data_IF_062273843833
#
_entry.id   IF_062273843833
#
_cell.length_a   1.000
_cell.length_b   1.000
_cell.length_c   1.000
_cell.angle_alpha   90.00
_cell.angle_beta   90.00
_cell.angle_gamma   90.00
#
_symmetry.space_group_name_H-M   'P 1'
#
loop_
_entity.id
_entity.type
_entity.pdbx_description
1 polymer ?
#
# COMPACT_ATOMS: atom_id res chain seq x y z
N UNK A 1 0.01 -6.37 11.19
CA UNK A 1 -0.28 -5.93 9.99
C UNK A 1 -2.26 -5.93 9.85
N UNK A 2 -2.78 -6.42 10.74
CA UNK A 2 -4.28 -6.52 11.28
C UNK A 2 -5.25 -5.52 10.69
N UNK A 3 -4.51 -4.22 10.98
CA UNK A 3 -5.50 -2.81 10.75
C UNK A 3 -5.46 -2.45 9.40
N UNK A 4 -4.62 -2.82 8.64
CA UNK A 4 -4.32 -2.59 7.33
C UNK A 4 -4.95 -3.53 6.64
N UNK A 5 -4.91 -4.87 6.97
CA UNK A 5 -5.68 -5.81 5.64
C UNK A 5 -7.66 -5.33 6.57
N UNK A 6 -7.31 -5.21 7.56
CA UNK A 6 -8.60 -5.01 8.15
C UNK A 6 -10.21 -3.71 6.97
N UNK A 7 -8.96 -2.69 7.04
CA UNK A 7 -9.71 -1.66 6.32
C UNK A 7 -9.24 -1.52 4.71
N UNK A 8 -8.12 -2.05 3.96
CA UNK A 8 -8.31 -1.85 2.70
C UNK A 8 -8.69 -3.40 1.96
N UNK A 9 -9.47 -4.85 2.88
CA UNK A 9 -9.76 -5.80 1.91
C UNK A 9 -11.22 -5.30 1.63
N UNK A 10 -12.40 -4.47 2.21
CA UNK A 10 -13.57 -4.10 1.54
C UNK A 10 -13.19 -2.88 0.39
N UNK A 11 -11.66 -2.06 0.92
CA UNK A 11 -11.97 -1.04 -0.61
C UNK A 11 -11.42 -1.66 -1.69
N UNK A 12 -10.73 -2.71 -2.03
CA UNK A 12 -10.24 -3.29 -2.67
C UNK A 12 -11.17 -4.39 -3.37
N UNK A 13 -12.01 -4.68 -2.55
CA UNK A 13 -13.31 -5.31 -3.66
C UNK A 13 -14.11 -4.66 -3.87
N UNK A 14 -14.14 -3.36 -3.29
CA UNK A 14 -14.90 -1.95 -3.78
C UNK A 14 -14.33 -1.79 -5.18
N UNK A 15 -13.14 -1.74 -5.35
CA UNK A 15 -12.59 -1.21 -6.42
C UNK A 15 -12.63 -2.31 -7.83
N UNK A 16 -12.74 -3.60 -7.54
CA UNK A 16 -13.06 -4.31 -8.25
C UNK A 16 -14.42 -4.98 -9.27
N UNK A 17 -15.01 -4.04 -8.02
CA UNK A 17 -16.38 -4.23 -8.65
C UNK A 17 -16.70 -3.12 -10.04
N UNK A 18 -15.73 -2.01 -9.96
CA UNK A 18 -15.84 -1.03 -11.14
C UNK A 18 -14.59 -1.19 -11.44
N UNK A 19 -13.31 -1.42 -11.20
CA UNK A 19 -12.62 -2.39 -12.66
C UNK A 19 -12.30 -3.26 -12.18
N UNK A 20 -12.60 -4.48 -12.81
CA UNK A 20 -11.85 -5.84 -12.54
C UNK A 20 -10.28 -5.65 -13.85
N UNK A 21 -9.31 -6.97 -12.36
CA UNK A 21 -8.45 -6.90 -12.71
C UNK A 21 -8.16 -7.66 -13.92
N UNK A 22 -7.02 -6.84 -14.89
CA UNK A 22 -6.29 -7.25 -16.01
C UNK A 22 -5.44 -8.13 -15.80
N UNK A 23 -5.10 -8.99 -16.70
CA UNK A 23 -3.68 -9.74 -16.73
C UNK A 23 -2.47 -9.29 -15.77
N UNK A 24 -2.77 -8.03 -16.76
CA UNK A 24 -1.39 -7.07 -16.58
C UNK A 24 -0.59 -6.64 -15.07
N UNK A 25 -2.16 -6.68 -14.30
CA UNK A 25 -2.37 -6.05 -12.90
C UNK A 25 -1.86 -7.39 -11.94
N UNK A 26 -1.77 -8.65 -12.09
CA UNK A 26 -1.49 -9.16 -11.09
C UNK A 26 -0.22 -9.51 -11.48
N UNK A 27 0.30 -9.39 -12.44
CA UNK A 27 2.33 -9.13 -12.96
C UNK A 27 2.85 -8.14 -12.16
N UNK A 28 2.06 -6.99 -12.12
CA UNK A 28 1.90 -5.60 -11.22
C UNK A 28 2.14 -6.25 -9.77
N UNK A 29 0.97 -6.36 -9.51
CA UNK A 29 0.85 -6.70 -7.83
C UNK A 29 2.23 -7.57 -7.59
N UNK A 30 2.24 -8.86 -8.11
CA UNK A 30 3.33 -9.33 -7.72
C UNK A 30 5.23 -8.69 -7.71
N UNK A 31 4.92 -7.88 -8.71
CA UNK A 31 6.28 -7.21 -8.68
C UNK A 31 6.33 -6.25 -7.73
N UNK A 32 5.33 -5.52 -7.35
CA UNK A 32 4.74 -4.50 -5.79
C UNK A 32 5.20 -5.47 -4.51
N UNK A 33 4.97 -6.47 -4.75
CA UNK A 33 4.76 -7.66 -3.68
C UNK A 33 6.75 -7.87 -3.75
N UNK A 34 7.14 -8.00 -4.82
CA UNK A 34 8.38 -8.27 -4.32
C UNK A 34 9.58 -8.38 -3.47
N UNK A 35 8.94 -7.54 -2.27
CA UNK A 35 10.01 -7.29 -0.92
C UNK A 35 8.99 -7.47 -0.28
N UNK A 36 7.91 -8.40 0.01
CA UNK A 36 7.35 -8.76 1.09
C UNK A 36 7.54 -9.34 1.88
N UNK A 37 8.57 -10.57 1.40
CA UNK A 37 9.35 -11.55 1.45
C UNK A 37 11.12 -11.05 2.62
N UNK A 38 10.81 -11.32 4.17
CA UNK A 38 12.23 -10.16 4.45
C UNK A 38 13.73 -11.08 3.99
N UNK A 39 13.33 -13.02 3.53
CA UNK A 39 14.27 -13.40 2.64
C UNK A 39 14.76 -12.92 1.33
N UNK A 40 14.03 -12.62 0.71
CA UNK A 40 13.86 -11.95 -0.64
C UNK A 40 15.06 -10.88 -0.29
N UNK A 41 14.46 -9.54 0.41
CA UNK A 41 14.91 -8.59 1.01
C UNK A 41 16.51 -8.84 1.29
N UNK A 42 16.86 -9.63 2.03
CA UNK A 42 17.96 -9.71 2.42
C UNK A 42 19.10 -10.62 1.22
N UNK A 43 18.56 -11.78 0.57
CA UNK A 43 19.09 -12.20 -0.89
C UNK A 43 19.63 -11.02 -1.66
N UNK A 44 19.16 -9.80 -2.13
CA UNK A 44 18.83 -9.39 -2.87
C UNK A 44 20.01 -7.92 -2.33
N UNK A 45 19.96 -7.91 -0.98
CA UNK A 45 21.10 -6.99 -0.21
C UNK A 45 22.27 -7.17 0.04
N UNK A 46 22.53 -8.67 -0.21
CA UNK A 46 23.55 -9.48 -0.12
C UNK A 46 24.43 -9.43 -1.46
N UNK A 47 23.32 -10.01 -2.37
CA UNK A 47 24.13 -10.21 -3.88
C UNK A 47 24.75 -8.52 -4.28
N UNK A 48 24.00 -7.38 -3.58
CA UNK A 48 24.59 -6.14 -4.17
C UNK A 48 25.79 -5.89 -3.26
N UNK A 49 26.16 -6.98 -2.28
CA UNK A 49 27.61 -6.68 -1.66
C UNK A 49 27.73 -5.56 -0.35
N UNK A 50 25.95 -5.57 0.38
CA UNK A 50 25.76 -4.95 1.30
C UNK A 50 25.97 -6.51 2.70
N UNK A 51 26.50 -6.04 3.85
CA UNK A 51 26.46 -6.74 4.69
C UNK A 51 26.11 -6.15 6.33
N UNK A 52 25.81 -6.92 7.51
CA UNK A 52 25.27 -6.64 8.66
C UNK A 52 23.56 -6.04 8.31
N UNK A 53 23.11 -6.79 7.35
CA UNK A 53 21.79 -6.68 6.88
C UNK A 53 21.01 -7.45 8.11
N UNK A 54 19.85 -6.02 8.62
CA UNK A 54 18.61 -6.14 9.43
C UNK A 54 17.34 -6.02 8.87
N UNK A 55 16.03 -6.54 8.79
CA UNK A 55 15.14 -6.58 8.48
C UNK A 55 14.06 -7.03 9.31
N UNK A 56 13.49 -5.85 9.77
CA UNK A 56 12.58 -5.78 11.25
C UNK A 56 11.26 -5.28 10.88
N UNK A 57 9.96 -6.34 11.71
CA UNK A 57 8.62 -5.63 11.52
C UNK A 57 8.54 -4.55 11.97
N UNK A 58 8.01 -3.56 11.54
CA UNK A 58 7.44 -1.79 12.25
C UNK A 58 5.70 -2.45 11.64
N UNK A 59 5.45 -2.09 12.84
CA UNK A 59 3.33 -1.31 12.99
C UNK A 59 3.82 0.15 12.99
N UNK A 60 3.63 0.68 12.22
CA UNK A 60 3.74 2.44 12.08
C UNK A 60 2.42 2.82 11.45
N UNK A 61 1.89 4.16 12.21
CA UNK A 61 0.63 4.71 11.86
C UNK A 61 1.06 5.63 10.77
N UNK A 62 -0.25 4.93 9.35
CA UNK A 62 0.75 6.31 7.73
C UNK A 62 -0.83 6.97 7.54
N UNK A 63 -0.52 7.99 7.44
CA UNK A 63 -1.32 9.19 6.88
C UNK A 63 -1.82 8.72 5.65
N UNK A 64 -3.12 8.75 5.25
CA UNK A 64 -4.30 8.53 3.93
C UNK A 64 -4.82 9.68 3.39
N UNK A 65 -4.92 10.39 3.90
CA UNK A 65 -5.36 11.40 3.97
C UNK A 65 -5.53 12.46 4.92
N UNK A 66 -6.18 14.12 4.32
CA UNK A 66 -6.37 14.64 5.82
C UNK A 66 -7.82 15.04 5.88
N UNK A 67 -8.72 13.81 5.30
CA UNK A 67 -10.08 13.78 6.14
C UNK A 67 -10.33 12.53 5.02
N UNK A 68 -11.84 11.49 5.91
CA UNK A 68 -12.09 9.90 5.31
C UNK A 68 -12.41 10.68 3.47
N UNK A 69 -12.96 11.91 2.82
CA UNK A 69 -13.08 12.09 1.11
C UNK A 69 -12.05 12.24 0.75
N UNK A 70 -10.97 12.79 1.51
CA UNK A 70 -9.48 12.72 0.57
C UNK A 70 -8.60 11.51 0.53
N UNK A 71 -8.60 10.68 1.68
CA UNK A 71 -8.23 9.26 1.61
C UNK A 71 -9.19 8.62 0.65
N UNK A 72 -10.12 8.30 0.57
CA UNK A 72 -10.86 7.76 -0.54
C UNK A 72 -10.27 8.22 -1.74
N UNK A 73 -10.55 9.13 -2.17
CA UNK A 73 -9.99 9.52 -3.57
C UNK A 73 -8.24 9.30 -3.87
N UNK A 74 -7.36 9.11 -2.89
CA UNK A 74 -6.01 8.78 -2.62
C UNK A 74 -5.98 7.13 -2.71
N UNK A 75 -7.15 6.55 -1.97
CA UNK A 75 -7.10 4.64 -2.46
C UNK A 75 -7.52 4.65 -3.70
N UNK A 76 -8.30 5.25 -4.02
CA UNK A 76 -9.08 5.05 -5.91
C UNK A 76 -8.38 4.90 -6.97
N UNK A 77 -7.08 6.17 -6.87
CA UNK A 77 -6.46 6.61 -7.33
C UNK A 77 -5.41 5.93 -7.65
N UNK A 78 -5.19 5.12 -6.52
CA UNK A 78 -3.74 4.43 -6.59
C UNK A 78 -3.84 2.53 -6.72
N UNK A 79 -2.30 2.49 -6.50
CA UNK A 79 -1.64 0.38 -6.62
C UNK A 79 -2.38 0.01 -7.80
N UNK A 80 -2.34 -1.18 -8.33
CA UNK A 80 -2.54 -2.29 -9.63
C UNK A 80 -3.58 -2.00 -10.05
N UNK A 81 -5.11 -1.99 -9.26
CA UNK A 81 -6.15 -1.79 -9.36
C UNK A 81 -6.52 0.06 -9.42
N UNK A 82 -5.77 0.88 -9.79
CA UNK A 82 -6.43 2.23 -9.71
C UNK A 82 -7.56 2.11 -10.52
N UNK A 83 -9.03 3.04 -10.07
CA UNK A 83 -9.98 3.57 -10.65
C UNK A 83 -9.74 4.75 -11.51
N UNK A 84 -10.04 4.81 -12.73
CA UNK A 84 -10.36 5.60 -14.14
C UNK A 84 -11.50 6.68 -13.52
N UNK A 85 -11.49 7.46 -12.51
CA UNK A 85 -12.71 8.59 -12.32
C UNK A 85 -13.14 8.97 -13.10
N UNK A 86 -12.25 9.09 -14.72
CA UNK A 86 -12.80 9.96 -15.54
C UNK A 86 -13.65 9.57 -16.45
N UNK A 87 -13.42 7.97 -16.48
CA UNK A 87 -14.19 6.83 -17.60
C UNK A 87 -15.59 6.48 -17.02
N UNK A 88 -15.66 6.86 -15.77
CA UNK A 88 -17.18 6.57 -14.89
C UNK A 88 -18.07 7.50 -14.77
N UNK A 89 -19.41 7.04 -15.12
CA UNK A 89 -20.87 7.93 -15.42
C UNK A 89 -20.29 8.44 -14.00
N UNK A 90 -20.85 10.09 -14.03
CA UNK A 90 -21.12 10.63 -12.73
C UNK A 90 -22.16 10.23 -11.39
N UNK A 91 -22.84 9.42 -11.52
CA UNK A 91 -24.14 9.06 -10.78
C UNK A 91 -22.86 7.53 -10.23
N UNK A 92 -22.37 6.39 -10.91
CA UNK A 92 -21.44 5.25 -10.53
C UNK A 92 -20.20 5.83 -9.42
N UNK A 93 -19.96 7.17 -9.73
CA UNK A 93 -18.68 8.18 -9.33
C UNK A 93 -19.21 8.13 -8.47
N UNK A 94 -19.96 8.77 -7.95
CA UNK A 94 -20.81 9.33 -6.67
C UNK A 94 -20.76 8.42 -5.79
N UNK A 95 -21.19 7.21 -6.22
CA UNK A 95 -21.18 6.33 -5.26
C UNK A 95 -20.55 5.00 -4.90
N UNK A 96 -19.44 5.55 -5.61
CA UNK A 96 -18.01 4.58 -5.55
C UNK A 96 -17.53 5.39 -4.25
N UNK A 97 -17.30 6.90 -4.23
CA UNK A 97 -16.61 7.91 -3.91
C UNK A 97 -17.33 7.73 -2.02
N UNK A 98 -19.00 7.36 -1.98
CA UNK A 98 -19.41 7.68 -0.62
C UNK A 98 -19.09 6.33 -0.36
N UNK A 99 -19.35 5.38 -0.91
CA UNK A 99 -18.69 4.03 -0.47
C UNK A 99 -17.10 3.68 0.42
N UNK A 100 -16.79 4.72 -0.27
CA UNK A 100 -14.99 4.68 -0.32
C UNK A 100 -15.04 5.53 1.27
N UNK A 101 -15.67 6.44 1.41
CA UNK A 101 -15.68 7.18 2.31
C UNK A 101 -16.20 6.75 3.69
N UNK A 102 -17.44 6.04 3.38
CA UNK A 102 -18.20 5.09 4.47
C UNK A 102 -17.01 4.23 5.16
N UNK A 103 -15.92 3.50 4.09
CA UNK A 103 -14.97 2.52 4.88
C UNK A 103 -13.92 2.80 5.60
N UNK A 104 -13.96 4.47 5.39
CA UNK A 104 -12.29 5.21 5.78
C UNK A 104 -12.92 6.01 7.25
N UNK A 105 -14.28 6.13 7.18
CA UNK A 105 -14.90 7.01 8.10
C UNK A 105 -14.57 6.36 9.77
N UNK A 106 -14.58 5.24 10.26
CA UNK A 106 -13.66 4.77 11.39
C UNK A 106 -12.41 5.09 11.72
N UNK A 107 -11.60 5.03 10.38
CA UNK A 107 -9.73 5.25 10.74
C UNK A 107 -9.73 7.25 11.02
N UNK A 108 -10.84 8.00 10.94
CA UNK A 108 -10.37 9.60 10.82
C UNK A 108 -10.59 9.95 12.07
N UNK A 109 -9.49 10.76 12.21
CA UNK A 109 -9.13 11.10 13.48
C UNK A 109 -9.12 12.68 13.28
N UNK A 110 -8.97 13.78 14.66
CA UNK A 110 -8.20 15.04 14.15
C UNK A 110 -7.06 15.41 13.11
N UNK A 111 -6.43 14.51 13.16
CA UNK A 111 -4.73 14.45 12.42
C UNK A 111 -5.08 13.50 11.47
N UNK A 112 -6.30 13.80 10.90
CA UNK A 112 -6.52 13.02 9.11
C UNK A 112 -6.81 11.25 9.58
N UNK A 113 -6.64 10.89 8.80
CA UNK A 113 -6.84 9.32 8.44
C UNK A 113 -5.51 8.51 8.84
N UNK A 114 -5.45 7.79 10.05
CA UNK A 114 -4.57 6.78 10.00
C UNK A 114 -4.83 5.26 10.13
N UNK A 115 -4.33 4.71 9.70
CA UNK A 115 -4.45 3.00 9.80
C UNK A 115 -2.75 2.85 9.69
N UNK A 116 -2.63 1.68 10.85
CA UNK A 116 -1.51 1.12 11.04
C UNK A 116 -1.04 0.17 9.69
N UNK A 117 -0.09 0.81 9.78
CA UNK A 117 0.78 -0.15 7.90
C UNK A 117 1.71 -1.51 8.50
N UNK A 118 1.66 -2.57 8.01
CA UNK A 118 3.20 -2.90 8.26
C UNK A 118 3.98 -2.94 7.22
N UNK A 119 5.56 -2.53 7.75
CA UNK A 119 6.51 -1.91 6.79
C UNK A 119 7.56 -3.18 8.10
N UNK A 120 8.82 -3.16 6.38
CA UNK A 120 10.15 -3.23 7.00
C UNK A 120 10.77 -2.52 6.92
N UNK A 121 11.35 -2.60 8.36
CA UNK A 121 12.42 -1.16 8.58
C UNK A 121 13.85 -2.17 8.39
N UNK A 122 14.50 -1.79 7.15
CA UNK A 122 15.56 -2.57 6.45
C UNK A 122 17.01 -1.51 7.04
N UNK A 123 17.97 -2.55 7.27
CA UNK A 123 19.00 -2.11 8.03
C UNK A 123 20.44 -2.24 7.40
N UNK A 124 21.32 -2.04 6.73
CA UNK A 124 22.68 -2.63 6.09
C UNK A 124 23.82 -1.32 6.09
N UNK A 125 24.78 -1.92 5.94
CA UNK A 125 26.08 -1.64 5.99
C UNK A 125 27.04 -2.03 4.34
N UNK A 126 27.52 -0.82 3.65
CA UNK A 126 28.43 -1.56 2.22
C UNK A 126 29.32 -2.09 3.28
N UNK A 127 29.90 -3.25 2.85
CA UNK A 127 30.82 -4.00 3.17
C UNK A 127 32.18 -3.44 2.18
N UNK A 128 33.03 -3.14 3.01
CA UNK A 128 34.24 -2.09 2.95
C UNK A 128 34.99 -2.42 1.80
N UNK A 129 35.61 -1.75 0.87
CA UNK A 129 36.64 -2.16 0.08
C UNK A 129 37.42 -2.00 1.70
N UNK A 130 38.47 -3.37 1.98
CA UNK A 130 39.67 -3.39 2.41
C UNK A 130 40.61 -2.58 1.44
N UNK A 131 40.62 -1.05 2.55
CA UNK A 131 42.13 -0.44 1.57
C UNK A 131 43.31 -1.71 1.62
N UNK A 132 43.71 -1.70 0.48
CA UNK A 132 44.76 -2.67 0.63
C UNK A 132 46.41 -1.72 -0.26
#
# INVERSE_FOLDING_TARGET
>A
GGDTARAFAPLNALKLEHAPARPAHADLARAMASLADPADIRRILSAAGYVDITVTPVEAPMHWGADAADAAEFVLASGPVRVDLDALPPAVLARLRSRARALLRPYETADGVRISGAVWLVGAVTGGCAAA
#
